data_IF_437871429550
#
_entry.id   IF_437871429550
#
_cell.length_a   1.000
_cell.length_b   1.000
_cell.length_c   1.000
_cell.angle_alpha   90.00
_cell.angle_beta   90.00
_cell.angle_gamma   90.00
#
_symmetry.space_group_name_H-M   'P 1'
#
loop_
_entity.id
_entity.type
_entity.pdbx_description
1 polymer ?
#
# COMPACT_ATOMS: atom_id res chain seq x y z
N UNK A 1 -9.93 -22.45 -41.87
CA UNK A 1 -8.87 -22.00 -40.58
C UNK A 1 -8.74 -21.18 -40.56
N UNK A 2 -9.15 -20.33 -39.91
CA UNK A 2 -8.79 -18.77 -38.94
C UNK A 2 -7.43 -18.54 -38.15
N UNK A 3 -6.38 -18.25 -38.83
CA UNK A 3 -5.24 -17.90 -38.19
C UNK A 3 -5.79 -16.96 -37.57
N UNK A 4 -5.74 -16.43 -36.48
CA UNK A 4 -5.64 -15.62 -35.27
C UNK A 4 -4.49 -15.13 -35.06
N UNK A 5 -4.20 -13.60 -35.64
CA UNK A 5 -2.99 -13.14 -35.50
C UNK A 5 -2.65 -12.87 -34.22
N UNK A 6 -2.44 -13.22 -33.48
CA UNK A 6 -2.10 -12.85 -31.80
C UNK A 6 -1.15 -11.35 -31.36
N UNK A 7 -0.58 -11.02 -32.25
CA UNK A 7 -0.36 -9.52 -32.40
C UNK A 7 -1.50 -8.46 -32.40
N UNK A 8 -2.58 -8.77 -33.05
CA UNK A 8 -3.73 -8.06 -32.76
C UNK A 8 -4.41 -8.07 -31.28
N UNK A 9 -4.18 -9.05 -30.44
CA UNK A 9 -4.91 -8.57 -29.30
C UNK A 9 -4.00 -7.33 -28.46
N UNK A 10 -5.02 -6.76 -27.79
CA UNK A 10 -4.83 -5.64 -26.90
C UNK A 10 -3.48 -5.95 -25.71
N UNK A 11 -2.71 -4.65 -25.43
CA UNK A 11 -1.31 -5.35 -24.30
C UNK A 11 -1.94 -6.20 -22.84
N UNK A 12 -2.99 -5.89 -22.57
CA UNK A 12 -3.11 -6.82 -21.55
C UNK A 12 -3.68 -8.39 -21.62
N UNK A 13 -4.46 -8.36 -22.57
CA UNK A 13 -4.82 -9.85 -23.28
C UNK A 13 -3.45 -10.49 -23.86
N UNK A 14 -2.61 -9.91 -24.16
CA UNK A 14 -1.09 -10.62 -24.60
C UNK A 14 -0.57 -10.89 -23.27
N UNK A 15 -0.56 -10.11 -22.25
CA UNK A 15 0.13 -10.36 -20.82
C UNK A 15 0.06 -11.14 -20.43
N UNK A 16 -1.64 -11.89 -20.20
CA UNK A 16 -2.20 -12.75 -19.82
C UNK A 16 -1.64 -14.04 -20.75
N UNK A 17 -1.94 -13.96 -22.18
CA UNK A 17 -1.30 -14.95 -22.78
C UNK A 17 0.35 -15.55 -22.77
N UNK A 18 1.07 -14.58 -22.50
CA UNK A 18 2.19 -14.86 -22.55
C UNK A 18 2.59 -15.10 -20.57
N UNK A 19 1.74 -14.82 -19.90
CA UNK A 19 2.05 -15.60 -18.26
C UNK A 19 1.63 -16.84 -18.27
N UNK A 20 0.96 -17.34 -19.15
CA UNK A 20 0.07 -18.94 -19.36
C UNK A 20 1.17 -19.70 -20.05
N UNK A 21 1.93 -19.15 -20.76
CA UNK A 21 3.26 -19.94 -21.96
C UNK A 21 4.10 -20.47 -20.86
N UNK A 22 4.84 -21.82 -20.80
CA UNK A 22 5.94 -22.15 -20.41
C UNK A 22 6.95 -21.68 -20.83
N UNK A 23 7.99 -21.76 -19.79
CA UNK A 23 9.22 -20.13 -20.05
C UNK A 23 10.46 -20.85 -21.19
N UNK A 24 10.07 -22.04 -21.55
CA UNK A 24 10.63 -22.57 -23.05
C UNK A 24 10.11 -21.38 -24.27
N UNK A 25 8.43 -21.71 -24.23
CA UNK A 25 7.82 -21.10 -24.83
C UNK A 25 7.79 -19.03 -25.09
N UNK A 26 7.96 -18.95 -24.03
CA UNK A 26 8.18 -17.80 -24.04
C UNK A 26 9.56 -17.20 -24.48
N UNK A 27 10.77 -17.69 -24.40
CA UNK A 27 12.16 -17.74 -24.75
C UNK A 27 12.16 -17.94 -25.72
N UNK A 28 11.37 -18.68 -26.83
CA UNK A 28 11.27 -19.13 -28.19
C UNK A 28 10.74 -17.52 -29.00
N UNK A 29 9.47 -17.52 -28.21
CA UNK A 29 8.89 -16.33 -28.71
C UNK A 29 9.49 -14.76 -28.49
N UNK A 30 10.32 -14.53 -27.90
CA UNK A 30 11.55 -13.03 -27.28
C UNK A 30 12.49 -13.26 -28.61
N UNK A 31 12.92 -14.62 -29.22
CA UNK A 31 13.71 -14.42 -30.54
C UNK A 31 12.82 -14.37 -31.69
N UNK A 32 11.62 -14.51 -31.53
CA UNK A 32 10.94 -14.35 -33.03
C UNK A 32 10.55 -12.87 -33.03
N UNK A 33 10.09 -12.12 -32.12
CA UNK A 33 9.65 -11.19 -31.81
C UNK A 33 10.35 -10.08 -30.92
N UNK A 34 11.06 -9.07 -31.56
CA UNK A 34 12.03 -8.04 -30.70
C UNK A 34 11.00 -7.19 -30.05
N UNK A 35 10.10 -6.71 -30.50
CA UNK A 35 8.72 -6.05 -29.50
C UNK A 35 7.90 -6.87 -28.38
N UNK A 36 8.46 -7.65 -28.14
CA UNK A 36 8.05 -8.92 -26.38
C UNK A 36 9.27 -8.94 -25.71
N UNK A 37 9.99 -8.17 -25.83
CA UNK A 37 10.90 -8.15 -25.07
C UNK A 37 10.35 -6.86 -23.76
N UNK A 38 9.62 -6.02 -24.10
CA UNK A 38 8.57 -5.08 -23.44
C UNK A 38 7.73 -5.60 -22.39
N UNK A 39 7.09 -7.07 -22.53
CA UNK A 39 6.60 -7.68 -21.94
C UNK A 39 6.66 -9.12 -21.10
N UNK A 40 8.47 -9.00 -21.16
CA UNK A 40 8.62 -10.26 -20.73
C UNK A 40 10.17 -9.78 -19.78
N UNK A 41 10.49 -8.80 -19.44
CA UNK A 41 11.05 -8.35 -18.60
C UNK A 41 10.74 -7.18 -17.92
N UNK A 42 10.02 -7.26 -16.24
CA UNK A 42 9.52 -6.20 -15.75
C UNK A 42 10.31 -4.81 -15.65
N UNK A 43 9.76 -3.97 -16.37
CA UNK A 43 10.28 -2.83 -16.66
C UNK A 43 11.41 -2.52 -15.35
N UNK A 44 12.46 -1.90 -15.49
CA UNK A 44 12.84 -0.86 -14.10
C UNK A 44 12.59 0.81 -14.33
N UNK A 45 11.20 0.49 -15.12
CA UNK A 45 10.20 1.69 -14.96
C UNK A 45 10.03 1.73 -13.65
N UNK A 46 10.22 2.42 -12.42
CA UNK A 46 10.00 3.65 -11.46
C UNK A 46 8.87 4.10 -12.32
N UNK A 47 7.37 2.96 -12.32
CA UNK A 47 5.82 3.56 -12.54
C UNK A 47 5.12 4.20 -12.02
N UNK A 48 4.78 5.37 -11.44
CA UNK A 48 3.76 6.33 -10.61
C UNK A 48 2.19 6.50 -11.22
N UNK A 49 1.56 5.74 -10.88
CA UNK A 49 0.14 5.35 -11.57
C UNK A 49 -1.01 6.31 -10.24
N UNK A 50 -1.21 7.36 -10.62
CA UNK A 50 -2.46 8.23 -9.93
C UNK A 50 -3.58 8.02 -10.48
N UNK A 51 -4.44 7.57 -9.85
CA UNK A 51 -6.02 7.09 -9.90
C UNK A 51 -7.04 8.44 -9.33
N UNK A 52 -7.52 8.90 -10.06
CA UNK A 52 -8.19 10.22 -9.52
C UNK A 52 -10.04 9.46 -9.62
N UNK A 53 -10.13 8.58 -10.41
CA UNK A 53 -11.53 8.02 -10.53
C UNK A 53 -11.88 6.40 -10.41
N UNK A 54 -12.96 6.35 -9.53
CA UNK A 54 -12.82 4.64 -8.96
C UNK A 54 -12.39 3.32 -10.22
N UNK A 55 -11.67 2.77 -9.60
CA UNK A 55 -11.38 1.70 -10.45
C UNK A 55 -11.97 0.33 -9.86
N UNK A 56 -12.17 -0.50 -10.97
CA UNK A 56 -13.02 -1.77 -10.52
C UNK A 56 -12.12 -2.58 -9.62
N UNK A 57 -12.59 -3.21 -8.84
CA UNK A 57 -11.39 -4.16 -7.48
C UNK A 57 -10.27 -5.01 -8.33
N UNK A 58 -10.97 -5.78 -9.28
CA UNK A 58 -10.41 -6.14 -9.71
C UNK A 58 -9.31 -5.89 -10.81
N UNK A 59 -9.35 -4.62 -11.25
CA UNK A 59 -8.27 -3.88 -12.14
C UNK A 59 -6.79 -3.55 -11.01
N UNK A 60 -7.76 -2.96 -9.85
CA UNK A 60 -6.97 -2.32 -9.01
C UNK A 60 -5.35 -3.79 -8.19
N UNK A 61 -6.52 -4.58 -7.85
CA UNK A 61 -5.27 -6.11 -7.83
C UNK A 61 -4.69 -6.62 -8.63
N UNK A 62 -5.15 -6.29 -10.38
CA UNK A 62 -4.42 -6.71 -11.12
C UNK A 62 -2.90 -5.65 -11.40
N UNK A 63 -2.77 -4.63 -10.68
CA UNK A 63 -1.78 -3.66 -11.11
C UNK A 63 -0.51 -4.55 -10.75
N UNK A 64 0.56 -4.22 -11.28
CA UNK A 64 1.98 -4.91 -11.30
C UNK A 64 2.37 -4.18 -9.64
N UNK A 65 3.77 -4.09 -9.67
CA UNK A 65 3.84 -3.77 -8.43
C UNK A 65 4.94 -2.19 -8.98
N UNK A 66 4.44 -1.07 -8.47
CA UNK A 66 4.64 0.46 -9.03
C UNK A 66 5.34 0.93 -8.19
N UNK A 67 6.14 1.59 -8.61
CA UNK A 67 6.92 2.20 -7.40
C UNK A 67 6.29 3.27 -6.49
N UNK A 68 5.09 3.96 -7.19
CA UNK A 68 3.65 4.62 -6.64
C UNK A 68 2.17 4.70 -6.87
N UNK A 69 1.66 4.18 -6.21
CA UNK A 69 0.54 3.89 -6.40
C UNK A 69 -0.51 4.75 -5.63
N UNK A 70 -0.97 6.24 -6.37
CA UNK A 70 -1.86 6.98 -5.83
C UNK A 70 -3.41 6.64 -6.00
N UNK A 71 -4.26 7.21 -4.67
CA UNK A 71 -5.74 6.46 -5.22
C UNK A 71 -6.54 7.70 -4.56
N UNK A 72 -7.19 8.32 -5.02
CA UNK A 72 -7.92 9.29 -4.47
C UNK A 72 -9.53 8.86 -3.90
N UNK A 73 -9.88 8.25 -4.32
CA UNK A 73 -11.15 7.28 -3.66
C UNK A 73 -11.39 6.35 -3.01
N UNK A 74 -12.63 5.93 -2.51
CA UNK A 74 -12.27 5.17 -1.01
C UNK A 74 -11.98 3.84 -1.73
N UNK A 75 -11.15 2.88 -0.98
CA UNK A 75 -10.91 2.05 -1.09
C UNK A 75 -11.09 0.71 -0.44
N UNK A 76 -12.39 -0.39 -0.41
CA UNK A 76 -12.32 -1.45 0.17
C UNK A 76 -11.19 -1.85 0.99
N UNK A 77 -11.36 -2.22 2.37
CA UNK A 77 -10.31 -2.83 3.05
C UNK A 77 -9.58 -3.84 2.60
N UNK A 78 -10.21 -5.33 2.11
CA UNK A 78 -9.68 -5.75 1.60
C UNK A 78 -8.49 -5.72 0.48
N UNK A 79 -8.96 -5.00 -0.25
CA UNK A 79 -8.30 -4.73 -1.30
C UNK A 79 -7.22 -3.52 -1.15
N UNK A 80 -7.10 -2.63 0.12
CA UNK A 80 -6.51 -2.05 0.29
C UNK A 80 -5.05 -2.64 1.31
N UNK A 81 -5.43 -3.84 1.53
CA UNK A 81 -4.33 -5.00 2.43
C UNK A 81 -3.75 -5.53 1.32
N UNK A 82 -4.47 -5.74 -0.34
CA UNK A 82 -3.76 -6.70 -1.00
C UNK A 82 -2.77 -5.71 -1.57
N UNK A 83 -3.37 -4.48 -1.73
CA UNK A 83 -1.95 -3.30 -2.51
C UNK A 83 -1.14 -3.05 -1.46
N UNK A 84 -1.50 -3.16 -0.16
CA UNK A 84 0.27 -3.18 0.84
C UNK A 84 1.00 -3.99 0.43
N UNK A 85 0.48 -5.63 0.27
CA UNK A 85 1.46 -6.69 0.25
C UNK A 85 2.15 -6.92 -1.11
N UNK A 86 1.41 -5.77 -1.87
CA UNK A 86 2.08 -5.75 -3.41
C UNK A 86 3.22 -4.60 -3.68
N UNK A 87 2.69 -3.13 -2.84
CA UNK A 87 3.09 -2.01 -3.17
C UNK A 87 4.16 -1.61 -2.09
N UNK A 88 5.28 -1.06 -2.36
CA UNK A 88 6.23 -0.08 -1.41
C UNK A 88 5.61 0.54 -1.17
N UNK A 89 5.37 1.94 -2.27
CA UNK A 89 4.93 3.00 -1.93
C UNK A 89 3.44 2.99 -2.47
N UNK A 90 2.21 3.34 -1.20
CA UNK A 90 0.75 2.85 -1.82
C UNK A 90 0.24 4.29 -0.83
N UNK A 91 -0.71 5.31 -1.50
CA UNK A 91 -0.99 6.70 -1.21
C UNK A 91 -2.30 6.39 -1.62
N UNK A 92 -3.05 6.22 0.13
CA UNK A 92 -4.88 6.58 -0.12
C UNK A 92 -4.76 7.81 0.39
N UNK A 93 -5.90 8.88 -0.55
CA UNK A 93 -5.74 10.24 0.04
C UNK A 93 -7.18 9.91 0.05
N UNK A 94 -8.30 9.45 0.03
CA UNK A 94 -9.48 9.14 0.98
C UNK A 94 -9.19 9.63 2.27
N UNK A 95 -10.70 10.73 2.62
CA UNK A 95 -10.91 11.26 3.81
C UNK A 95 -10.72 10.39 5.04
N UNK A 96 -11.01 8.99 4.87
CA UNK A 96 -10.58 7.95 5.81
C UNK A 96 -10.72 6.68 5.28
N UNK A 97 -9.61 5.79 6.05
CA UNK A 97 -10.35 4.12 5.81
C UNK A 97 -10.86 3.56 6.46
N UNK A 98 -11.99 3.22 6.72
CA UNK A 98 -12.47 2.66 8.18
C UNK A 98 -12.36 1.28 7.94
N UNK A 99 -10.68 1.01 8.74
CA UNK A 99 -10.77 -0.04 9.21
C UNK A 99 -11.75 -0.57 11.09
N UNK A 100 -11.39 -1.96 10.85
CA UNK A 100 -11.95 -2.20 12.47
C UNK A 100 -10.73 -2.62 13.47
N UNK A 101 -10.54 -2.88 14.52
CA UNK A 101 -9.82 -3.37 15.35
C UNK A 101 -9.01 -4.31 14.98
N UNK A 102 -9.47 -5.20 14.50
CA UNK A 102 -8.76 -6.40 13.70
C UNK A 102 -8.23 -5.89 12.30
N UNK A 103 -8.30 -5.44 11.76
CA UNK A 103 -8.06 -4.41 10.60
C UNK A 103 -6.60 -3.95 10.56
N UNK A 104 -6.36 -3.32 11.80
CA UNK A 104 -5.56 -2.26 12.46
C UNK A 104 -4.22 -3.24 12.77
N UNK A 105 -4.67 -4.28 12.97
CA UNK A 105 -3.48 -5.43 14.00
C UNK A 105 -3.08 -5.94 12.57
N UNK A 106 -4.10 -6.40 11.47
CA UNK A 106 -3.70 -6.95 10.31
C UNK A 106 -2.34 -5.82 9.68
N UNK A 107 -2.90 -4.80 9.15
CA UNK A 107 -1.69 -3.37 8.75
C UNK A 107 -0.32 -3.76 9.55
N UNK A 108 -0.41 -3.53 10.89
CA UNK A 108 0.76 -2.92 11.73
C UNK A 108 1.06 -4.59 11.67
N UNK A 109 0.58 -5.92 11.38
CA UNK A 109 1.24 -6.85 11.22
C UNK A 109 1.83 -7.05 9.78
N UNK A 110 1.52 -6.84 8.82
CA UNK A 110 1.86 -6.24 7.65
C UNK A 110 3.21 -5.95 7.76
N UNK A 111 3.38 -4.39 7.84
CA UNK A 111 4.62 -4.01 8.52
C UNK A 111 5.54 -4.94 9.41
N UNK A 112 5.38 -5.07 10.35
CA UNK A 112 6.26 -5.66 11.11
C UNK A 112 7.02 -6.97 10.62
N UNK A 113 6.44 -7.89 9.57
CA UNK A 113 6.88 -9.18 9.02
C UNK A 113 7.43 -8.70 7.81
N UNK A 114 7.34 -7.38 7.05
CA UNK A 114 7.95 -7.00 5.85
C UNK A 114 9.18 -6.30 5.96
N UNK A 115 10.28 -6.74 5.31
CA UNK A 115 11.74 -5.69 5.56
C UNK A 115 12.16 -4.81 4.52
N UNK A 116 11.14 -4.69 3.76
CA UNK A 116 11.13 -3.46 2.65
C UNK A 116 10.94 -2.35 3.38
N UNK A 117 12.04 -1.42 2.98
CA UNK A 117 11.08 0.00 2.95
C UNK A 117 10.53 0.84 2.48
N UNK A 118 9.39 1.06 3.07
CA UNK A 118 8.01 1.40 2.76
C UNK A 118 7.87 2.63 2.61
N UNK A 119 6.62 3.22 2.06
CA UNK A 119 6.00 4.74 2.07
C UNK A 119 4.67 4.61 1.70
N UNK A 120 4.33 4.00 2.61
CA UNK A 120 2.55 3.98 2.68
C UNK A 120 1.84 5.16 3.62
N UNK A 121 0.88 5.65 2.93
CA UNK A 121 -0.11 6.83 3.39
C UNK A 121 -1.72 6.71 3.33
N UNK A 122 -2.39 6.37 4.52
CA UNK A 122 -3.28 6.63 4.28
C UNK A 122 -3.85 6.88 6.06
N UNK A 123 -5.55 7.55 5.82
CA UNK A 123 -6.14 7.82 7.01
C UNK A 123 -7.17 6.95 7.60
N UNK A 124 -6.76 7.16 8.95
CA UNK A 124 -7.60 5.74 9.69
C UNK A 124 -8.62 6.79 10.81
N UNK A 125 -10.07 6.81 11.16
CA UNK A 125 -10.86 7.42 11.82
C UNK A 125 -10.16 7.46 13.04
N UNK A 126 -10.08 8.03 14.12
CA UNK A 126 -9.51 8.70 15.15
C UNK A 126 -10.30 7.87 16.21
N UNK A 127 -11.69 7.05 16.05
CA UNK A 127 -12.37 6.69 17.01
C UNK A 127 -11.63 5.22 17.13
N UNK A 128 -11.68 4.87 15.81
CA UNK A 128 -11.01 3.29 15.62
C UNK A 128 -9.34 3.16 16.16
N UNK A 129 -8.88 3.79 15.87
CA UNK A 129 -7.32 4.41 15.98
C UNK A 129 -6.93 4.15 18.05
N UNK A 130 -8.05 5.33 18.41
CA UNK A 130 -8.09 5.62 19.89
C UNK A 130 -8.05 4.16 20.50
N UNK A 131 -9.05 3.09 20.24
CA UNK A 131 -9.64 1.69 20.52
C UNK A 131 -8.59 0.85 20.79
N UNK A 132 -7.96 1.18 19.29
CA UNK A 132 -6.33 0.32 18.92
C UNK A 132 -5.49 0.63 20.64
N UNK A 133 -5.26 1.64 20.42
CA UNK A 133 -3.82 2.31 21.37
C UNK A 133 -4.48 1.81 22.80
N UNK A 134 -5.97 2.15 23.06
CA UNK A 134 -6.35 1.57 24.08
C UNK A 134 -6.32 0.17 24.74
N UNK A 135 -6.38 -0.81 23.53
CA UNK A 135 -6.20 -2.41 23.98
C UNK A 135 -4.89 -2.41 24.31
N UNK A 136 -3.75 -1.62 23.61
CA UNK A 136 -2.37 -1.71 24.21
C UNK A 136 -1.77 -1.38 25.54
N UNK A 137 -3.17 -0.71 25.81
CA UNK A 137 -2.72 0.21 27.69
C UNK A 137 -2.45 1.50 27.85
N UNK A 138 -2.51 2.42 26.16
CA UNK A 138 -2.89 3.57 26.07
C UNK A 138 -3.86 4.16 26.85
N UNK A 139 -3.57 4.81 27.67
CA UNK A 139 -4.75 5.84 28.29
C UNK A 139 -4.73 7.45 28.43
N UNK A 140 -5.99 7.98 28.88
CA UNK A 140 -5.20 9.34 28.78
C UNK A 140 -4.57 10.34 29.23
N UNK A 141 -3.72 9.36 29.97
CA UNK A 141 -2.64 9.92 30.90
C UNK A 141 -1.40 9.60 29.91
N UNK A 142 -1.37 9.53 29.34
CA UNK A 142 -0.22 8.53 28.33
C UNK A 142 0.47 9.94 27.84
N UNK A 143 1.85 10.51 27.90
CA UNK A 143 2.63 11.12 27.33
C UNK A 143 3.73 10.97 26.50
N UNK A 144 4.06 11.89 25.79
CA UNK A 144 5.43 11.81 24.99
C UNK A 144 6.38 10.93 26.13
N UNK A 145 7.48 9.91 25.05
CA UNK A 145 8.27 9.43 26.12
C UNK A 145 8.26 8.07 26.25
N UNK A 146 6.74 8.03 26.92
CA UNK A 146 6.08 6.68 27.01
C UNK A 146 6.33 5.69 26.06
N UNK A 147 6.61 4.20 26.40
CA UNK A 147 6.76 3.23 25.96
C UNK A 147 5.66 2.27 25.93
N UNK A 148 5.21 1.99 24.68
CA UNK A 148 4.37 0.50 25.26
C UNK A 148 4.14 -0.08 24.09
N UNK A 149 4.62 -1.46 24.91
CA UNK A 149 5.39 -2.76 23.68
C UNK A 149 6.68 -2.41 23.25
N UNK A 150 6.06 -2.42 21.86
CA UNK A 150 7.25 -1.74 20.93
C UNK A 150 7.11 -0.47 20.00
N UNK A 151 6.19 -0.06 20.75
CA UNK A 151 5.94 1.71 20.76
C UNK A 151 6.20 2.95 21.53
N UNK A 152 7.22 3.42 20.65
CA UNK A 152 7.10 4.84 21.75
C UNK A 152 6.44 5.98 20.89
N UNK A 153 6.25 6.33 22.41
CA UNK A 153 5.58 7.69 22.31
C UNK A 153 6.21 9.22 21.69
N UNK A 154 6.34 9.98 20.67
CA UNK A 154 7.30 10.58 20.42
C UNK A 154 6.44 12.03 20.41
N UNK A 155 6.71 12.92 21.11
CA UNK A 155 5.85 13.92 20.74
C UNK A 155 6.52 15.21 19.81
N UNK A 156 5.90 15.98 19.26
CA UNK A 156 6.18 16.46 17.84
C UNK A 156 7.05 17.82 18.47
N UNK A 157 7.57 18.76 17.60
CA UNK A 157 8.24 19.33 17.97
C UNK A 157 6.90 20.61 18.10
N UNK A 158 7.20 21.51 19.26
CA UNK A 158 7.13 22.87 19.51
C UNK A 158 6.96 23.75 17.56
N UNK A 159 5.47 24.04 17.49
CA UNK A 159 5.32 24.87 16.17
C UNK A 159 4.50 24.32 15.06
N UNK A 160 4.51 22.98 15.00
CA UNK A 160 3.18 22.50 14.47
C UNK A 160 2.29 22.70 14.74
N UNK A 161 1.61 23.67 14.36
CA UNK A 161 0.02 24.33 14.65
C UNK A 161 -1.34 22.92 14.38
N UNK A 162 -1.03 22.04 15.24
CA UNK A 162 -2.47 21.42 15.73
C UNK A 162 -1.88 20.68 17.02
N UNK A 163 -2.93 20.98 17.69
CA UNK A 163 -2.34 20.43 19.46
C UNK A 163 -2.83 19.05 19.64
N UNK A 164 -2.98 18.22 18.63
CA UNK A 164 -2.77 16.90 18.64
C UNK A 164 -2.38 15.85 17.98
N UNK A 165 -1.16 15.27 17.58
CA UNK A 165 -0.60 15.06 16.80
C UNK A 165 0.66 14.32 17.36
N UNK A 166 0.20 12.83 17.56
CA UNK A 166 0.92 11.82 18.30
C UNK A 166 1.67 11.31 16.78
N UNK A 167 3.00 11.03 16.93
CA UNK A 167 3.71 10.07 16.08
C UNK A 167 3.93 8.59 16.80
N UNK A 168 3.48 7.73 16.65
CA UNK A 168 4.08 6.62 16.85
C UNK A 168 5.55 5.57 16.11
N UNK A 169 6.86 5.60 17.03
CA UNK A 169 7.75 4.88 15.88
C UNK A 169 7.96 3.55 16.70
N UNK A 170 7.47 2.69 15.65
CA UNK A 170 8.07 1.47 16.17
C UNK A 170 9.53 0.94 16.38
N UNK A 171 9.97 0.47 17.23
CA UNK A 171 11.65 0.86 17.82
C UNK A 171 12.19 -0.93 16.54
N UNK A 172 12.59 -0.55 15.60
CA UNK A 172 13.33 -1.38 15.11
C UNK A 172 13.00 -1.91 13.92
N UNK A 173 13.81 -1.28 12.65
CA UNK A 173 13.59 -0.74 11.15
C UNK A 173 12.61 -0.43 10.77
N UNK A 174 11.58 0.23 10.97
CA UNK A 174 10.47 0.78 10.34
C UNK A 174 10.90 2.17 9.99
N UNK A 175 10.72 2.24 8.55
CA UNK A 175 10.77 3.89 7.92
C UNK A 175 9.51 4.37 8.09
N UNK A 176 9.32 5.30 9.03
CA UNK A 176 8.06 6.39 8.94
C UNK A 176 6.88 6.05 8.75
N UNK A 177 6.05 5.22 9.65
CA UNK A 177 4.57 5.14 9.36
C UNK A 177 4.13 6.44 9.80
N UNK A 178 3.97 7.95 9.10
CA UNK A 178 3.38 9.01 9.30
C UNK A 178 1.70 9.00 9.28
N UNK A 179 1.20 7.92 9.96
CA UNK A 179 -0.28 7.98 10.40
C UNK A 179 -0.58 9.34 10.79
N UNK A 180 -1.26 10.45 10.56
CA UNK A 180 -1.81 11.52 10.55
C UNK A 180 -3.49 11.15 10.94
N UNK A 181 -3.26 10.98 12.01
CA UNK A 181 -4.27 10.81 12.77
C UNK A 181 -4.51 12.40 13.64
N UNK A 182 -5.66 13.14 13.32
CA UNK A 182 -6.20 14.31 14.13
C UNK A 182 -6.87 13.73 15.54
N UNK A 183 -6.25 13.67 16.35
CA UNK A 183 -7.53 13.53 18.13
C UNK A 183 -7.61 14.47 17.88
N UNK A 184 -8.82 14.70 17.92
CA UNK A 184 -9.26 15.63 18.97
C UNK A 184 -9.49 15.19 20.40
N UNK A 185 -8.68 15.63 21.22
CA UNK A 185 -8.74 15.31 22.71
C UNK A 185 -9.63 16.45 23.92
N UNK A 186 -10.31 17.35 22.81
CA UNK A 186 -11.45 17.62 23.41
C UNK A 186 -12.66 16.92 24.12
#
# INVERSE_FOLDING_TARGET
>A
DSQMDIFLLPDLALRRVIKLMENRNRLRLRRTCRSLEFFSTPPDRKYILDVISPLESGMLVSLPPMEKLILHDQVPVAIFLDLMLVHRSLYVLSDTISLSIEECIAVMKIFSEDSRERDIRFSIDSTTFRRYLTDFGMTDTTQAGDRFGEFDLIGLPDGVLASSILQLLASSTFSALTGRTELDLS
#
